data_IF_887442639867
#
_entry.id   IF_887442639867
#
_cell.length_a   1.000
_cell.length_b   1.000
_cell.length_c   1.000
_cell.angle_alpha   90.00
_cell.angle_beta   90.00
_cell.angle_gamma   90.00
#
_symmetry.space_group_name_H-M   'P 1'
#
loop_
_entity.id
_entity.type
_entity.pdbx_description
1 polymer ?
#
# COMPACT_ATOMS: atom_id res chain seq x y z
N UNK A 1 -0.73 -22.24 29.57
CA UNK A 1 -1.20 -21.13 29.38
C UNK A 1 -0.85 -21.06 28.02
N UNK A 2 -1.95 -20.85 26.63
CA UNK A 2 -2.51 -21.05 25.17
C UNK A 2 -1.90 -19.60 24.93
N UNK A 3 -0.70 -19.87 24.64
CA UNK A 3 0.13 -18.21 24.18
C UNK A 3 -0.48 -18.18 22.39
N UNK A 4 -1.06 -17.24 22.08
CA UNK A 4 -1.38 -17.21 20.40
C UNK A 4 0.10 -16.44 20.03
N UNK A 5 0.34 -17.19 18.99
CA UNK A 5 1.57 -16.62 18.16
C UNK A 5 0.97 -15.78 17.16
N UNK A 6 0.77 -14.05 17.84
CA UNK A 6 -0.34 -12.92 17.23
C UNK A 6 1.10 -12.55 16.12
N UNK A 7 0.96 -12.10 14.96
CA UNK A 7 1.26 -11.09 14.12
C UNK A 7 1.08 -9.70 14.10
N UNK A 8 1.79 -8.69 14.99
CA UNK A 8 1.11 -7.14 14.91
C UNK A 8 1.48 -6.78 13.68
N UNK A 9 0.32 -6.58 13.18
CA UNK A 9 -0.29 -5.20 12.22
C UNK A 9 0.83 -4.13 11.90
N UNK A 10 1.43 -3.88 11.01
CA UNK A 10 2.37 -2.36 10.55
C UNK A 10 1.12 -1.41 10.11
N UNK A 11 1.72 -0.08 10.77
CA UNK A 11 1.02 1.07 10.95
C UNK A 11 1.40 2.22 9.97
N UNK A 12 0.75 3.01 9.21
CA UNK A 12 0.93 4.43 8.53
C UNK A 12 2.65 3.90 7.57
N UNK A 13 2.11 3.01 6.91
CA UNK A 13 2.97 2.91 6.00
C UNK A 13 3.10 3.75 4.76
N UNK A 14 4.46 4.62 4.35
CA UNK A 14 4.40 5.09 3.14
C UNK A 14 5.10 4.09 2.21
N UNK A 15 4.60 4.00 0.80
CA UNK A 15 5.30 3.16 -0.18
C UNK A 15 5.72 3.59 -0.93
N UNK A 16 6.91 3.46 -1.55
CA UNK A 16 7.60 4.36 -2.89
C UNK A 16 7.41 3.18 -3.77
N UNK A 17 7.04 3.85 -5.00
CA UNK A 17 6.91 3.07 -6.34
C UNK A 17 7.73 3.79 -7.63
N UNK A 18 8.51 3.05 -7.94
CA UNK A 18 9.14 3.73 -9.20
C UNK A 18 8.36 3.60 -10.40
N UNK A 19 7.72 4.43 -11.21
CA UNK A 19 6.36 4.36 -11.77
C UNK A 19 7.13 5.41 -13.31
N UNK A 20 7.40 4.97 -14.10
CA UNK A 20 7.29 6.05 -15.49
C UNK A 20 6.49 7.00 -15.61
N UNK A 21 5.65 7.17 -15.18
CA UNK A 21 4.38 7.92 -15.37
C UNK A 21 3.68 8.03 -14.34
N UNK A 22 2.87 8.72 -14.23
CA UNK A 22 2.01 8.95 -12.71
C UNK A 22 0.17 7.93 -13.62
N UNK A 23 0.78 7.21 -12.32
CA UNK A 23 -0.42 5.84 -12.53
C UNK A 23 -1.80 6.76 -12.47
N UNK A 24 -2.63 5.87 -13.13
CA UNK A 24 -4.25 6.29 -13.69
C UNK A 24 -4.76 6.03 -12.13
N UNK A 25 -4.35 4.90 -11.40
CA UNK A 25 -4.35 4.61 -9.87
C UNK A 25 -3.70 3.33 -9.22
N UNK A 26 -4.14 3.85 -7.94
CA UNK A 26 -3.41 2.43 -7.05
C UNK A 26 -3.91 1.92 -6.09
N UNK A 27 -4.95 0.52 -6.23
CA UNK A 27 -5.60 0.25 -5.19
C UNK A 27 -5.06 -0.76 -4.49
N UNK A 28 -5.63 -0.67 -3.48
CA UNK A 28 -5.20 -1.59 -2.19
C UNK A 28 -6.22 -2.99 -2.50
N UNK A 29 -6.13 -4.17 -2.25
CA UNK A 29 -6.14 -5.17 -2.44
C UNK A 29 -6.70 -6.03 -1.26
N UNK A 30 -6.70 -6.94 -0.28
CA UNK A 30 -8.78 -7.14 -1.03
C UNK A 30 -9.56 -6.37 -1.30
N UNK A 31 -9.44 -5.37 -0.59
CA UNK A 31 -10.48 -4.11 -0.24
C UNK A 31 -11.24 -3.35 -1.09
N UNK A 32 -10.19 -3.68 -2.52
CA UNK A 32 -10.51 -2.48 -3.24
C UNK A 32 -10.29 -1.13 -3.77
N UNK A 33 -9.90 -0.74 -2.25
CA UNK A 33 -9.64 0.89 -1.99
C UNK A 33 -8.46 1.63 -3.03
N UNK A 34 -8.77 2.32 -3.51
CA UNK A 34 -8.50 3.43 -3.97
C UNK A 34 -6.94 4.28 -3.52
N UNK A 35 -6.08 4.75 -3.23
CA UNK A 35 -5.25 5.26 -2.53
C UNK A 35 -5.01 6.67 -3.52
N UNK A 36 -4.82 7.52 -2.43
CA UNK A 36 -4.24 8.38 -3.19
C UNK A 36 -2.86 8.65 -3.72
N UNK A 37 -2.30 8.87 -4.77
CA UNK A 37 -0.83 9.27 -5.30
C UNK A 37 -0.87 10.84 -5.35
N UNK A 38 0.60 10.65 -4.84
CA UNK A 38 1.14 11.87 -4.65
C UNK A 38 3.13 11.28 -5.71
N UNK A 39 2.62 11.84 -7.06
CA UNK A 39 3.62 11.33 -8.04
C UNK A 39 4.52 12.81 -8.34
N UNK A 40 5.93 12.54 -7.75
CA UNK A 40 7.14 13.70 -8.12
C UNK A 40 8.04 12.51 -8.38
N UNK A 41 8.77 12.80 -9.58
CA UNK A 41 10.13 12.80 -9.86
C UNK A 41 10.06 11.26 -10.13
N UNK A 42 9.23 10.68 -11.51
CA UNK A 42 9.29 9.39 -11.48
C UNK A 42 8.89 8.42 -10.68
N UNK A 43 8.50 8.91 -9.35
CA UNK A 43 8.21 8.47 -7.89
C UNK A 43 6.62 8.39 -7.71
N UNK A 44 5.99 6.84 -7.56
CA UNK A 44 4.30 7.09 -6.88
C UNK A 44 4.92 6.65 -5.46
N UNK A 45 4.18 8.04 -4.39
CA UNK A 45 3.90 7.63 -2.89
C UNK A 45 2.32 7.55 -2.99
N UNK A 46 2.16 6.36 -2.24
CA UNK A 46 1.00 6.24 -1.42
C UNK A 46 0.89 5.94 0.38
N UNK A 47 0.33 5.89 0.79
CA UNK A 47 0.03 5.51 2.22
C UNK A 47 -1.06 4.76 2.30
N UNK A 48 -0.45 3.54 3.37
CA UNK A 48 -1.10 2.53 3.94
C UNK A 48 -1.40 2.13 5.08
N UNK A 49 -2.57 2.65 5.85
CA UNK A 49 -2.57 2.69 7.19
C UNK A 49 -2.76 1.43 8.01
N UNK A 50 -3.15 0.40 7.41
CA UNK A 50 -2.59 -0.89 8.21
C UNK A 50 -2.34 -1.86 7.20
N UNK A 51 -1.47 -2.80 7.63
CA UNK A 51 -1.08 -3.97 6.85
C UNK A 51 -0.77 -4.96 8.19
N UNK A 52 -1.94 -6.02 8.15
CA UNK A 52 -2.05 -6.82 8.92
C UNK A 52 -0.97 -8.38 8.49
N UNK A 53 -1.33 -9.11 7.51
CA UNK A 53 -0.33 -9.99 7.72
C UNK A 53 0.42 -9.56 6.06
N UNK A 54 -0.46 -9.62 4.89
CA UNK A 54 -0.21 -8.94 3.84
C UNK A 54 -0.92 -8.44 2.92
N UNK A 55 -0.86 -7.05 1.62
CA UNK A 55 -1.83 -6.81 1.40
C UNK A 55 -0.80 -6.33 -0.29
N UNK A 56 -1.94 -5.98 -1.16
CA UNK A 56 -1.48 -6.14 -2.11
C UNK A 56 -1.48 -4.52 -3.24
N UNK A 57 -0.60 -4.17 -3.76
CA UNK A 57 -1.05 -2.67 -4.31
C UNK A 57 -0.83 -3.28 -5.59
N UNK A 58 -2.02 -2.89 -6.40
CA UNK A 58 -2.34 -3.03 -7.51
C UNK A 58 -1.98 -1.84 -8.42
N UNK A 59 -1.01 -2.05 -9.22
CA UNK A 59 -1.11 -0.46 -9.81
C UNK A 59 -1.29 -0.11 -11.41
N UNK A 60 -2.06 0.51 -12.06
CA UNK A 60 -2.74 0.81 -12.83
C UNK A 60 -2.11 2.07 -13.56
N UNK A 61 -1.66 1.80 -14.99
CA UNK A 61 -0.78 2.96 -15.48
C UNK A 61 -1.69 4.12 -16.18
#
# INVERSE_FOLDING_TARGET
>A
AIGYDEIPSLKDLTVSIRTAKKPAKIVLQPEGKELKIDYQNGVSKVGVSELAIHSILEVVL
#
